data_IF_547549580115
#
_entry.id   IF_547549580115
#
_cell.length_a   1.000
_cell.length_b   1.000
_cell.length_c   1.000
_cell.angle_alpha   90.00
_cell.angle_beta   90.00
_cell.angle_gamma   90.00
#
_symmetry.space_group_name_H-M   'P 1'
#
loop_
_entity.id
_entity.type
_entity.pdbx_description
1 polymer ?
#
# COMPACT_ATOMS: atom_id res chain seq x y z
N UNK A 1 -28.21 -13.51 15.74
CA UNK A 1 -28.00 -12.16 16.36
C UNK A 1 -26.46 -12.24 15.27
N UNK A 2 -26.68 -12.32 14.53
CA UNK A 2 -25.18 -12.27 13.75
C UNK A 2 -25.07 -11.33 12.82
N UNK A 3 -26.27 -10.85 11.90
CA UNK A 3 -26.07 -9.74 10.96
C UNK A 3 -25.70 -8.29 11.44
N UNK A 4 -25.69 -7.58 12.58
CA UNK A 4 -24.96 -6.85 12.97
C UNK A 4 -23.39 -6.75 13.42
N UNK A 5 -22.99 -7.48 13.34
CA UNK A 5 -21.84 -7.58 13.79
C UNK A 5 -20.41 -7.93 12.60
N UNK A 6 -21.15 -8.64 11.19
CA UNK A 6 -20.66 -8.33 10.46
C UNK A 6 -20.80 -7.10 9.47
N UNK A 7 -21.77 -6.64 9.71
CA UNK A 7 -22.01 -5.60 9.09
C UNK A 7 -21.03 -4.06 9.60
N UNK A 8 -21.14 -4.19 10.79
CA UNK A 8 -19.96 -3.44 11.70
C UNK A 8 -18.54 -3.72 11.23
N UNK A 9 -18.11 -4.99 11.42
CA UNK A 9 -16.79 -5.13 10.52
C UNK A 9 -16.54 -5.03 9.03
N UNK A 10 -17.20 -4.42 8.52
CA UNK A 10 -16.67 -4.39 7.06
C UNK A 10 -17.22 -2.74 7.04
N UNK A 11 -18.27 -1.64 7.71
CA UNK A 11 -17.68 -0.07 7.66
C UNK A 11 -16.59 0.20 8.76
N UNK A 12 -16.61 -0.81 9.54
CA UNK A 12 -14.60 -0.31 10.05
C UNK A 12 -13.21 -0.56 8.74
N UNK A 13 -13.67 -1.31 8.35
CA UNK A 13 -12.41 -2.23 6.69
C UNK A 13 -12.55 -0.88 6.06
N UNK A 14 -13.94 -0.28 5.87
CA UNK A 14 -13.94 0.64 4.88
C UNK A 14 -13.62 2.15 5.49
N UNK A 15 -14.06 2.24 6.52
CA UNK A 15 -13.33 3.42 7.00
C UNK A 15 -11.73 3.62 7.02
N UNK A 16 -11.28 2.33 7.82
CA UNK A 16 -9.71 2.04 7.74
C UNK A 16 -8.94 2.40 6.35
N UNK A 17 -9.23 1.68 5.31
CA UNK A 17 -8.86 1.87 3.99
C UNK A 17 -8.71 3.40 3.24
N UNK A 18 -10.24 4.16 3.53
CA UNK A 18 -10.24 5.29 3.15
C UNK A 18 -9.59 6.26 4.03
N UNK A 19 -9.24 6.02 5.06
CA UNK A 19 -8.19 6.77 6.01
C UNK A 19 -6.66 6.66 5.20
N UNK A 20 -6.23 5.61 5.27
CA UNK A 20 -5.19 4.90 4.87
C UNK A 20 -4.69 5.36 3.33
N UNK A 21 -5.43 5.24 2.21
CA UNK A 21 -5.32 6.32 1.19
C UNK A 21 -5.38 7.53 1.11
N UNK A 22 -6.42 8.44 2.36
CA UNK A 22 -5.73 9.67 2.63
C UNK A 22 -4.42 9.87 3.19
N UNK A 23 -3.71 8.47 4.19
CA UNK A 23 -2.56 9.28 4.66
C UNK A 23 -1.81 8.88 3.58
N UNK A 24 -1.16 7.95 2.92
CA UNK A 24 -0.68 7.85 1.89
C UNK A 24 -0.83 8.79 0.54
N UNK A 25 -1.76 8.91 0.12
CA UNK A 25 -1.99 10.33 -0.53
C UNK A 25 -1.56 11.67 -0.24
N UNK A 26 -1.69 12.18 1.01
CA UNK A 26 -0.70 13.33 2.43
C UNK A 26 0.40 13.61 2.55
N UNK A 27 1.16 12.12 3.30
CA UNK A 27 2.47 11.79 3.47
C UNK A 27 3.34 11.04 2.56
N UNK A 28 3.15 10.16 1.94
CA UNK A 28 3.67 9.49 0.96
C UNK A 28 4.70 7.87 1.61
N UNK A 29 4.31 7.82 3.07
CA UNK A 29 5.39 7.06 3.95
C UNK A 29 4.68 5.57 3.37
N UNK A 30 5.55 4.45 3.46
CA UNK A 30 5.28 3.26 3.85
C UNK A 30 6.93 2.93 4.69
N UNK A 31 6.01 2.89 6.08
CA UNK A 31 6.66 2.41 7.23
C UNK A 31 7.22 1.17 7.12
N UNK A 32 7.91 0.87 8.08
CA UNK A 32 8.55 -0.64 8.35
C UNK A 32 6.20 -1.70 8.99
N UNK A 33 5.98 -0.97 9.58
CA UNK A 33 4.24 -1.28 9.27
C UNK A 33 3.87 -1.70 8.37
N UNK A 34 3.72 -0.44 7.68
CA UNK A 34 2.82 -0.83 6.90
C UNK A 34 3.37 -1.80 5.32
N UNK A 35 4.63 -1.88 5.50
CA UNK A 35 5.48 -2.85 4.47
C UNK A 35 4.84 -4.26 4.43
N UNK A 36 5.22 -4.24 6.33
CA UNK A 36 5.01 -5.86 6.64
C UNK A 36 3.31 -6.23 6.04
N UNK A 37 2.78 -4.98 6.56
CA UNK A 37 1.30 -5.58 6.20
C UNK A 37 0.49 -5.79 4.61
N UNK A 38 1.66 -4.97 3.48
CA UNK A 38 2.02 -5.22 2.40
C UNK A 38 2.63 -6.39 1.90
N UNK A 39 3.64 -6.78 2.57
CA UNK A 39 4.47 -8.38 2.84
C UNK A 39 3.60 -9.84 3.14
N UNK A 40 2.74 -9.23 3.89
CA UNK A 40 1.36 -10.21 4.25
C UNK A 40 0.56 -10.74 3.19
N UNK A 41 0.20 -10.13 2.10
CA UNK A 41 -0.47 -10.32 1.26
C UNK A 41 0.12 -11.06 0.57
N UNK A 42 1.62 -10.61 0.37
CA UNK A 42 2.59 -11.49 -0.99
C UNK A 42 3.05 -12.45 -0.43
N UNK A 43 3.01 -12.79 0.80
CA UNK A 43 3.09 -13.89 1.51
C UNK A 43 1.69 -15.42 1.45
N UNK A 44 0.40 -14.64 1.33
CA UNK A 44 -0.49 -15.26 1.62
C UNK A 44 -1.67 -14.29 0.51
N UNK A 45 -1.88 -14.57 -0.90
CA UNK A 45 -2.43 -13.83 -1.58
C UNK A 45 -3.65 -14.38 -1.77
N UNK A 46 -4.95 -13.44 -1.51
CA UNK A 46 -6.13 -13.84 -2.22
C UNK A 46 -6.96 -12.79 -2.93
N UNK A 47 -7.74 -12.94 -3.90
CA UNK A 47 -8.12 -11.83 -4.92
C UNK A 47 -8.39 -10.86 -3.75
N UNK A 48 -9.32 -10.80 -3.08
CA UNK A 48 -9.80 -9.17 -2.02
C UNK A 48 -8.42 -8.48 -1.24
N UNK A 49 -7.27 -9.09 -0.93
CA UNK A 49 -5.84 -8.70 -0.20
C UNK A 49 -4.87 -8.30 -1.41
N UNK A 50 -5.10 -9.08 -2.50
CA UNK A 50 -4.28 -8.60 -3.51
C UNK A 50 -4.72 -6.76 -4.18
N UNK A 51 -6.75 -6.77 -4.41
CA UNK A 51 -6.81 -5.70 -4.71
C UNK A 51 -6.88 -4.46 -4.04
N UNK A 52 -6.62 -4.99 -2.78
CA UNK A 52 -6.43 -4.24 -1.57
C UNK A 52 -4.74 -3.61 -1.90
N UNK A 53 -4.15 -4.18 -1.73
CA UNK A 53 -2.48 -3.91 -2.09
C UNK A 53 -2.53 -3.27 -3.23
N UNK A 54 -3.14 -3.86 -4.30
CA UNK A 54 -2.77 -2.66 -5.91
C UNK A 54 -3.72 -1.03 -5.76
N UNK A 55 -4.50 -1.58 -4.63
CA UNK A 55 -5.16 0.13 -4.40
C UNK A 55 -4.59 1.23 -3.77
N UNK A 56 -4.17 0.50 -2.63
CA UNK A 56 -2.78 1.10 -2.27
C UNK A 56 -1.21 1.75 -3.03
N UNK A 57 -1.06 1.09 -3.51
CA UNK A 57 0.50 1.06 -4.68
C UNK A 57 0.10 2.35 -5.65
N UNK A 58 -1.33 1.87 -6.15
CA UNK A 58 -1.87 3.43 -7.04
C UNK A 58 -1.60 4.80 -6.04
N UNK A 59 -2.75 4.62 -5.01
CA UNK A 59 -2.36 5.79 -4.82
C UNK A 59 -1.18 6.24 -3.98
N UNK A 60 0.20 5.58 -4.15
CA UNK A 60 1.25 6.22 -4.30
C UNK A 60 1.84 6.44 -5.37
N UNK A 61 1.47 5.41 -6.28
CA UNK A 61 1.97 6.08 -7.92
C UNK A 61 1.32 7.20 -8.69
N UNK A 62 -0.12 7.68 -7.93
CA UNK A 62 -0.40 9.12 -8.30
C UNK A 62 0.12 10.28 -7.43
N UNK A 63 0.36 9.84 -6.27
CA UNK A 63 0.84 10.88 -5.20
C UNK A 63 2.91 11.20 -6.07
N UNK A 64 3.43 10.13 -6.65
CA UNK A 64 4.42 10.70 -7.12
C UNK A 64 4.26 11.12 -8.47
N UNK A 65 3.43 10.47 -9.31
CA UNK A 65 2.91 11.02 -10.55
C UNK A 65 2.56 12.71 -10.28
N UNK A 66 2.37 12.90 -9.44
CA UNK A 66 1.31 14.28 -9.69
C UNK A 66 2.68 15.55 -8.85
N UNK A 67 4.01 14.73 -8.72
CA UNK A 67 4.91 15.31 -8.24
C UNK A 67 5.68 15.25 -6.43
N UNK A 68 4.97 14.85 -5.60
CA UNK A 68 4.97 14.09 -4.99
C UNK A 68 6.20 13.51 -4.32
N UNK A 69 6.54 13.68 -3.13
CA UNK A 69 7.50 12.34 -2.66
C UNK A 69 7.18 11.07 -1.99
N UNK A 70 7.50 10.44 -2.35
CA UNK A 70 7.75 9.18 -1.36
C UNK A 70 8.41 8.75 -0.25
N UNK A 71 8.48 7.91 0.97
CA UNK A 71 9.51 7.64 1.82
C UNK A 71 9.13 6.12 1.98
N UNK A 72 9.94 5.47 1.54
CA UNK A 72 9.41 3.66 1.30
C UNK A 72 10.32 2.96 2.16
N UNK A 73 9.70 2.04 2.92
CA UNK A 73 10.78 0.99 3.72
C UNK A 73 11.52 0.18 2.54
N UNK A 74 12.72 0.30 2.94
CA UNK A 74 13.84 -1.19 2.44
C UNK A 74 14.40 -1.48 3.61
N UNK A 75 13.47 -3.30 3.07
CA UNK A 75 14.23 -3.89 4.45
C UNK A 75 15.59 -3.92 4.04
N UNK A 76 16.59 -4.30 3.08
CA UNK A 76 17.38 -4.77 2.98
C UNK A 76 18.58 -3.76 3.60
N UNK A 77 18.20 -2.43 3.88
CA UNK A 77 19.10 -1.71 5.00
C UNK A 77 17.99 -1.33 6.11
N UNK A 78 16.69 -1.94 6.74
CA UNK A 78 16.42 -1.55 7.50
C UNK A 78 15.79 -0.15 7.56
N UNK A 79 15.48 1.04 6.66
CA UNK A 79 15.82 2.21 6.69
C UNK A 79 14.33 2.84 5.46
N UNK A 80 13.85 4.18 5.77
CA UNK A 80 13.31 4.80 4.50
C UNK A 80 14.40 5.17 3.61
N UNK A 81 13.81 5.19 2.15
CA UNK A 81 14.55 5.32 0.94
C UNK A 81 13.62 6.70 0.55
N UNK A 82 13.94 7.65 0.24
CA UNK A 82 13.34 8.93 -0.70
C UNK A 82 12.80 8.20 -2.07
N UNK A 83 11.63 8.30 -2.76
CA UNK A 83 11.43 8.18 -3.63
C UNK A 83 10.53 9.26 -5.01
N UNK A 84 11.02 9.74 -5.83
CA UNK A 84 10.56 10.96 -6.46
C UNK A 84 10.01 10.84 -7.76
N UNK A 85 9.87 9.20 -8.27
CA UNK A 85 10.05 9.87 -9.48
C UNK A 85 9.38 7.76 -9.49
N UNK A 86 8.33 7.99 -10.74
CA UNK A 86 6.86 7.12 -10.97
C UNK A 86 8.30 5.64 -11.52
N UNK A 87 9.74 5.73 -11.77
CA UNK A 87 10.37 4.56 -11.87
C UNK A 87 11.26 4.02 -11.58
N UNK A 88 11.55 4.76 -10.33
CA UNK A 88 11.95 4.11 -8.73
C UNK A 88 10.73 3.47 -8.29
N UNK A 89 10.03 4.31 -7.82
CA UNK A 89 8.69 3.63 -7.24
C UNK A 89 7.98 2.09 -8.16
N UNK A 90 8.13 1.98 -9.31
CA UNK A 90 7.53 0.93 -9.97
C UNK A 90 8.64 -0.15 -9.53
N UNK A 91 10.37 0.20 -9.43
CA UNK A 91 11.05 -0.54 -9.72
C UNK A 91 10.86 -1.22 -7.66
N UNK A 92 10.97 -0.28 -6.94
CA UNK A 92 10.43 -0.50 -5.92
C UNK A 92 9.00 -1.70 -5.41
N UNK A 93 8.18 -1.17 -6.16
CA UNK A 93 7.16 -2.21 -5.65
C UNK A 93 7.16 -3.73 -6.17
N UNK A 94 8.18 -3.22 -7.71
CA UNK A 94 7.91 -4.52 -8.47
C UNK A 94 8.94 -5.90 -7.67
N UNK A 95 10.00 -5.59 -7.30
CA UNK A 95 10.83 -6.04 -6.57
C UNK A 95 10.22 -6.70 -5.23
N UNK A 96 9.13 -5.72 -4.67
CA UNK A 96 8.93 -6.35 -3.28
C UNK A 96 7.85 -6.62 -2.93
N UNK A 97 6.43 -6.30 -4.26
CA UNK A 97 5.25 -7.34 -4.29
C UNK A 97 4.97 -7.50 -5.90
N UNK A 98 6.03 -8.52 -6.46
CA UNK A 98 5.75 -8.86 -8.00
C UNK A 98 4.14 -9.20 -8.10
N UNK A 99 3.20 -10.38 -7.15
CA UNK A 99 2.06 -10.67 -7.20
C UNK A 99 1.10 -9.16 -7.80
N UNK A 100 1.71 -7.64 -7.75
CA UNK A 100 0.78 -6.56 -8.23
C UNK A 100 1.66 -5.67 -9.38
N UNK A 101 2.63 -6.62 -10.01
CA UNK A 101 3.28 -5.72 -11.04
C UNK A 101 3.02 -5.24 -12.37
N UNK A 102 2.87 -3.80 -12.83
CA UNK A 102 2.13 -3.18 -13.50
C UNK A 102 0.57 -2.99 -13.27
N UNK A 103 0.06 -3.33 -12.39
CA UNK A 103 -1.37 -2.95 -11.54
C UNK A 103 -1.52 -1.82 -11.25
N UNK A 104 -0.21 -0.63 -11.00
CA UNK A 104 0.06 0.63 -10.11
C UNK A 104 -0.01 1.56 -10.62
#
# INVERSE_FOLDING_TARGET
MESNSFKSAIAKATTYNQRLDMRLSHTGVVDAALFDDFASVQADPNASSVGWLQAKLRVLSARVSSGGGLSLYEPASGTLIAVNMLEQFAAWADRHFPITKGQY
#
